data_IF_466510064945
#
_entry.id   IF_466510064945
#
_cell.length_a   1.000
_cell.length_b   1.000
_cell.length_c   1.000
_cell.angle_alpha   90.00
_cell.angle_beta   90.00
_cell.angle_gamma   90.00
#
_symmetry.space_group_name_H-M   'P 1'
#
loop_
_entity.id
_entity.type
_entity.pdbx_description
1 polymer ?
#
# COMPACT_ATOMS: atom_id res chain seq x y z
N UNK A 1 15.91 -2.42 3.49
CA UNK A 1 14.85 -2.77 4.52
C UNK A 1 14.23 -3.99 4.53
N UNK A 2 13.27 -4.90 5.33
CA UNK A 2 12.80 -5.62 5.17
C UNK A 2 10.89 -4.96 4.52
N UNK A 3 10.52 -6.24 3.64
CA UNK A 3 9.18 -5.34 3.10
C UNK A 3 7.80 -5.49 3.57
N UNK A 4 7.27 -4.82 3.70
CA UNK A 4 5.91 -4.67 4.81
C UNK A 4 5.14 -6.30 4.59
N UNK A 5 5.14 -7.05 5.44
CA UNK A 5 4.17 -8.13 5.36
C UNK A 5 2.60 -8.08 4.40
N UNK A 6 2.54 -8.86 3.86
CA UNK A 6 0.89 -8.93 3.06
C UNK A 6 0.50 -9.95 3.39
N UNK A 7 -0.84 -9.63 4.18
CA UNK A 7 -1.48 -10.94 4.26
C UNK A 7 -3.03 -10.99 3.49
N UNK A 8 -3.13 -11.80 2.21
CA UNK A 8 -4.49 -11.65 1.82
C UNK A 8 -4.83 -12.69 2.50
N UNK A 9 -6.51 -12.86 2.83
CA UNK A 9 -7.48 -14.01 2.68
C UNK A 9 -8.57 -13.64 2.19
N UNK A 10 -8.83 -14.78 0.98
CA UNK A 10 -9.65 -14.98 0.42
C UNK A 10 -10.74 -15.83 0.67
N UNK A 11 -12.17 -15.89 0.99
CA UNK A 11 -13.29 -16.99 1.13
C UNK A 11 -13.78 -17.57 -0.19
N UNK A 12 -13.42 -18.31 -0.78
CA UNK A 12 -14.42 -19.04 -1.59
C UNK A 12 -15.49 -19.74 -1.84
N UNK A 13 -16.60 -19.87 -1.66
CA UNK A 13 -17.47 -20.26 -1.80
C UNK A 13 -17.52 -21.45 -2.91
N UNK A 14 -17.56 -22.46 -2.22
CA UNK A 14 -17.24 -23.86 -3.28
C UNK A 14 -18.96 -24.43 -3.86
N UNK A 15 -18.92 -24.93 -4.83
CA UNK A 15 -20.51 -25.52 -5.24
C UNK A 15 -19.39 -26.46 -6.14
N UNK A 16 -19.02 -27.34 -5.92
CA UNK A 16 -18.48 -28.34 -6.71
C UNK A 16 -19.72 -29.76 -7.37
N UNK A 17 -20.29 -29.47 -8.97
CA UNK A 17 -21.35 -30.18 -9.08
C UNK A 17 -20.98 -31.92 -9.45
N UNK A 18 -21.84 -32.40 -8.47
CA UNK A 18 -22.32 -34.63 -9.26
C UNK A 18 -22.43 -34.72 -10.00
N UNK A 19 -21.89 -35.24 -10.91
CA UNK A 19 -22.65 -35.64 -12.50
C UNK A 19 -22.42 -36.77 -12.21
N UNK A 20 -23.26 -37.43 -12.91
CA UNK A 20 -24.08 -38.92 -13.80
C UNK A 20 -25.48 -39.09 -12.93
N UNK A 21 -25.87 -40.06 -12.36
CA UNK A 21 -26.79 -40.76 -12.08
C UNK A 21 -26.50 -41.91 -11.08
N UNK A 22 -28.02 -42.32 -10.66
CA UNK A 22 -28.14 -43.97 -9.44
C UNK A 22 -28.97 -44.11 -10.68
N UNK A 23 -28.83 -45.78 -11.19
CA UNK A 23 -29.70 -45.96 -11.82
C UNK A 23 -30.79 -46.65 -11.51
N UNK A 24 -31.74 -47.43 -12.33
CA UNK A 24 -33.38 -47.88 -12.01
C UNK A 24 -32.94 -49.10 -10.99
N UNK A 25 -33.85 -49.83 -10.59
CA UNK A 25 -33.91 -51.15 -10.03
C UNK A 25 -34.82 -51.50 -10.44
N UNK A 26 -35.32 -52.62 -11.36
CA UNK A 26 -36.54 -53.42 -12.04
C UNK A 26 -36.41 -54.78 -11.38
N UNK A 27 -37.23 -55.43 -10.27
CA UNK A 27 -38.01 -56.52 -10.05
C UNK A 27 -38.66 -57.03 -10.80
N UNK A 28 -38.55 -57.74 -11.96
CA UNK A 28 -39.61 -58.39 -13.01
C UNK A 28 -40.51 -59.16 -12.14
N UNK A 29 -42.09 -59.12 -12.94
CA UNK A 29 -43.20 -59.79 -12.48
C UNK A 29 -42.95 -60.86 -12.18
N UNK A 30 -43.63 -61.77 -10.75
CA UNK A 30 -43.07 -63.16 -10.40
C UNK A 30 -44.73 -63.42 -10.17
N UNK A 31 -44.76 -64.95 -9.91
CA UNK A 31 -45.76 -65.67 -9.24
C UNK A 31 -45.37 -66.26 -8.16
N UNK A 32 -46.37 -66.23 -6.44
CA UNK A 32 -46.00 -67.06 -5.67
C UNK A 32 -47.54 -67.93 -5.78
N UNK A 33 -47.32 -68.77 -5.27
CA UNK A 33 -48.46 -69.82 -4.69
C UNK A 33 -48.82 -69.82 -2.87
N UNK A 34 -49.71 -69.50 -2.34
CA UNK A 34 -50.14 -69.20 -1.00
C UNK A 34 -50.88 -70.47 -0.51
N UNK A 35 -50.88 -71.11 -0.06
CA UNK A 35 -51.15 -72.33 0.72
C UNK A 35 -52.29 -71.90 1.42
N UNK A 36 -53.71 -72.87 1.03
CA UNK A 36 -54.72 -72.40 1.95
C UNK A 36 -55.10 -73.87 3.14
N UNK A 37 -54.74 -72.61 4.00
CA UNK A 37 -55.56 -73.55 5.09
C UNK A 37 -56.57 -72.62 6.38
N UNK A 38 -57.34 -73.36 5.50
CA UNK A 38 -59.07 -72.95 6.35
C UNK A 38 -59.53 -74.89 7.11
N UNK A 39 -59.34 -74.51 8.39
CA UNK A 39 -60.34 -75.39 9.23
C UNK A 39 -61.16 -75.19 9.75
N UNK A 40 -62.65 -75.99 9.38
CA UNK A 40 -63.85 -75.83 9.63
C UNK A 40 -64.01 -76.61 10.77
N UNK A 41 -64.32 -75.97 11.83
CA UNK A 41 -64.40 -76.58 13.86
C UNK A 41 -65.88 -76.77 14.06
N UNK A 42 -66.27 -77.72 14.30
CA UNK A 42 -67.29 -78.42 14.92
C UNK A 42 -67.57 -78.79 16.16
N UNK A 43 -67.78 -77.36 17.02
CA UNK A 43 -67.91 -77.89 18.71
C UNK A 43 -69.25 -78.66 19.11
N UNK A 44 -69.20 -79.33 19.52
CA UNK A 44 -70.40 -80.80 20.06
C UNK A 44 -70.37 -80.85 21.71
N UNK A 45 -71.58 -81.22 21.80
CA UNK A 45 -71.61 -81.57 23.23
C UNK A 45 -71.08 -83.14 23.57
N UNK A 46 -70.55 -82.75 24.65
CA UNK A 46 -70.07 -84.21 25.82
C UNK A 46 -71.29 -85.47 26.22
N UNK A 47 -70.71 -86.43 25.51
CA UNK A 47 -69.12 -87.38 25.59
C UNK A 47 -68.66 -86.82 24.07
N UNK A 48 -69.77 -86.25 23.08
CA UNK A 48 -69.24 -86.49 21.79
C UNK A 48 -67.70 -85.44 21.50
N UNK A 49 -66.88 -85.94 20.94
CA UNK A 49 -65.37 -85.70 20.13
C UNK A 49 -66.18 -84.23 19.39
N UNK A 50 -65.69 -83.13 19.50
CA UNK A 50 -65.25 -82.02 18.30
C UNK A 50 -65.13 -82.68 16.93
N UNK A 51 -65.55 -81.86 15.65
CA UNK A 51 -65.34 -82.50 14.37
C UNK A 51 -64.21 -81.31 13.78
N UNK A 52 -62.79 -81.82 13.18
CA UNK A 52 -62.33 -80.38 12.40
C UNK A 52 -62.23 -80.80 11.15
N UNK A 53 -62.61 -80.07 10.10
CA UNK A 53 -62.77 -80.74 8.58
C UNK A 53 -61.66 -79.67 8.04
N UNK A 54 -60.68 -80.21 7.31
CA UNK A 54 -59.94 -78.87 6.54
C UNK A 54 -60.41 -79.02 5.42
N UNK A 55 -60.19 -77.82 4.86
CA UNK A 55 -61.34 -76.97 3.71
C UNK A 55 -59.95 -76.58 3.04
N UNK A 56 -59.77 -76.77 1.42
CA UNK A 56 -58.27 -76.46 0.88
C UNK A 56 -57.41 -77.20 1.10
N UNK A 57 -57.10 -78.20 1.81
CA UNK A 57 -56.03 -79.33 2.10
C UNK A 57 -55.31 -79.51 0.46
N UNK A 58 -54.01 -79.21 0.32
CA UNK A 58 -53.45 -79.25 -1.09
C UNK A 58 -53.74 -78.09 -2.10
N UNK A 59 -54.46 -77.02 -1.90
CA UNK A 59 -55.04 -75.93 -2.94
C UNK A 59 -53.98 -74.84 -2.55
N UNK A 60 -53.92 -73.90 -3.04
CA UNK A 60 -53.30 -72.41 -3.32
C UNK A 60 -53.67 -71.34 -4.18
N UNK A 61 -54.01 -70.62 -3.73
CA UNK A 61 -54.14 -69.30 -4.63
C UNK A 61 -52.70 -68.61 -5.25
N UNK A 62 -52.76 -68.64 -6.48
CA UNK A 62 -51.99 -68.28 -7.21
C UNK A 62 -51.53 -66.20 -6.87
N UNK A 63 -50.81 -65.72 -6.02
CA UNK A 63 -50.72 -64.21 -6.24
C UNK A 63 -49.56 -63.46 -7.42
N UNK A 64 -50.01 -63.11 -8.43
CA UNK A 64 -49.01 -62.48 -9.18
C UNK A 64 -49.12 -60.79 -8.78
N UNK A 65 -47.29 -61.04 -8.39
CA UNK A 65 -47.00 -59.91 -8.39
C UNK A 65 -46.84 -58.86 -9.70
N UNK A 66 -46.78 -57.94 -10.02
CA UNK A 66 -46.45 -57.12 -10.94
C UNK A 66 -44.94 -56.78 -11.06
N UNK A 67 -44.62 -55.91 -12.33
CA UNK A 67 -43.32 -55.60 -12.36
C UNK A 67 -43.06 -53.99 -11.40
N UNK A 68 -42.17 -54.18 -10.18
CA UNK A 68 -41.89 -53.49 -9.61
C UNK A 68 -40.35 -52.20 -9.80
N UNK A 69 -40.88 -51.00 -10.19
CA UNK A 69 -39.64 -50.35 -10.85
C UNK A 69 -39.68 -48.95 -9.93
N UNK A 70 -38.14 -48.57 -9.40
CA UNK A 70 -37.81 -47.75 -9.03
C UNK A 70 -37.08 -47.06 -10.06
N UNK A 71 -37.03 -45.72 -10.30
CA UNK A 71 -36.80 -44.66 -11.83
C UNK A 71 -35.45 -44.14 -10.86
N UNK A 72 -34.47 -44.58 -12.42
CA UNK A 72 -33.12 -43.74 -12.13
C UNK A 72 -33.77 -42.29 -11.77
N UNK A 73 -32.60 -42.03 -10.68
CA UNK A 73 -32.64 -40.59 -10.20
C UNK A 73 -31.16 -40.05 -10.94
N UNK A 74 -31.49 -38.71 -11.32
CA UNK A 74 -30.44 -38.04 -12.13
C UNK A 74 -29.37 -37.20 -10.89
N UNK A 75 -28.42 -36.79 -11.02
CA UNK A 75 -27.55 -36.14 -9.95
C UNK A 75 -27.66 -34.41 -10.46
N UNK A 76 -28.06 -34.00 -11.60
CA UNK A 76 -28.18 -32.91 -12.14
C UNK A 76 -28.48 -31.88 -10.62
N UNK A 77 -27.87 -30.80 -10.81
CA UNK A 77 -28.01 -29.73 -9.41
C UNK A 77 -28.16 -30.10 -8.23
N UNK A 78 -27.62 -31.28 -7.93
CA UNK A 78 -26.75 -31.89 -7.00
C UNK A 78 -25.38 -31.01 -6.59
N UNK A 79 -24.85 -29.79 -5.71
CA UNK A 79 -23.40 -29.97 -5.23
C UNK A 79 -23.42 -29.96 -4.03
N UNK A 80 -22.22 -30.68 -3.76
CA UNK A 80 -20.63 -30.53 -2.90
C UNK A 80 -20.34 -29.20 -2.53
N UNK A 81 -20.97 -28.97 -1.37
CA UNK A 81 -20.16 -27.56 -0.89
C UNK A 81 -21.17 -26.25 -0.16
N UNK A 82 -22.68 -26.91 -1.32
CA UNK A 82 -23.80 -25.67 -1.09
C UNK A 82 -24.90 -26.88 -1.71
N UNK A 83 -25.37 -27.03 -0.27
CA UNK A 83 -26.47 -28.14 -0.40
C UNK A 83 -28.05 -26.85 0.08
N UNK A 84 -28.57 -26.28 -0.30
CA UNK A 84 -29.53 -25.65 0.08
C UNK A 84 -29.60 -24.44 0.64
N UNK A 85 -28.27 -23.63 0.26
CA UNK A 85 -27.72 -22.44 0.69
C UNK A 85 -27.50 -22.04 2.21
N UNK A 86 -27.07 -23.52 2.77
CA UNK A 86 -26.33 -23.57 4.17
C UNK A 86 -24.79 -23.90 3.59
N UNK A 87 -23.60 -22.72 4.12
CA UNK A 87 -22.45 -22.84 3.60
C UNK A 87 -21.68 -23.47 4.38
N UNK A 88 -21.39 -24.54 4.21
CA UNK A 88 -20.16 -25.45 5.23
C UNK A 88 -18.83 -25.69 4.49
N UNK A 89 -18.83 -25.38 3.03
CA UNK A 89 -17.85 -25.70 2.42
C UNK A 89 -16.88 -23.99 1.81
N UNK A 90 -16.49 -23.30 2.66
CA UNK A 90 -15.97 -21.98 2.18
C UNK A 90 -14.18 -22.26 2.29
N UNK A 91 -13.93 -22.55 1.39
CA UNK A 91 -12.37 -22.29 0.84
C UNK A 91 -11.99 -21.59 1.04
N UNK A 92 -10.53 -20.99 2.47
CA UNK A 92 -9.77 -20.36 2.70
C UNK A 92 -8.51 -20.12 1.78
N UNK A 93 -8.31 -19.30 1.02
CA UNK A 93 -7.12 -19.13 0.36
C UNK A 93 -6.30 -18.24 1.20
N UNK A 94 -4.92 -18.40 1.57
CA UNK A 94 -4.26 -17.51 2.16
C UNK A 94 -3.13 -16.89 0.79
N UNK A 95 -2.53 -15.79 0.75
CA UNK A 95 -1.87 -15.05 -0.07
C UNK A 95 -0.67 -14.49 0.98
N UNK A 96 0.26 -14.75 1.33
CA UNK A 96 1.73 -14.65 2.16
C UNK A 96 2.57 -14.37 1.41
N UNK A 97 2.88 -12.57 1.57
CA UNK A 97 3.53 -12.34 0.66
C UNK A 97 4.26 -11.07 1.27
N UNK A 98 5.31 -10.30 0.90
CA UNK A 98 5.86 -9.11 1.36
C UNK A 98 5.41 -8.26 0.22
N UNK A 99 5.55 -6.77 0.65
CA UNK A 99 5.36 -5.55 -0.89
C UNK A 99 6.84 -4.83 -0.55
N UNK A 100 7.46 -4.50 -1.69
CA UNK A 100 8.70 -3.90 -1.42
C UNK A 100 8.75 -2.76 -0.46
N UNK A 101 10.23 -2.54 -0.62
CA UNK A 101 10.52 -0.82 0.65
C UNK A 101 9.84 0.30 -0.21
N UNK A 102 8.72 0.86 1.16
CA UNK A 102 8.32 2.01 0.57
C UNK A 102 9.22 2.92 0.90
N UNK A 103 9.91 4.08 0.21
CA UNK A 103 10.62 5.41 0.80
C UNK A 103 9.92 6.20 0.43
N UNK A 104 9.49 6.78 2.16
CA UNK A 104 8.76 7.90 2.16
C UNK A 104 9.94 8.79 2.38
N UNK A 105 10.08 9.80 1.35
CA UNK A 105 10.97 11.03 1.43
C UNK A 105 10.74 11.99 2.74
N UNK A 106 11.71 12.24 3.73
CA UNK A 106 11.64 12.63 4.98
C UNK A 106 11.48 14.17 4.95
N UNK A 107 12.70 14.86 3.89
CA UNK A 107 13.22 15.76 3.51
C UNK A 107 12.88 15.51 1.55
N UNK A 108 12.25 16.90 0.72
CA UNK A 108 12.23 16.63 -0.47
C UNK A 108 13.12 18.19 -0.52
N UNK A 109 14.20 17.86 -1.00
CA UNK A 109 15.01 19.02 -1.43
C UNK A 109 14.80 19.34 -3.05
N UNK A 110 13.80 19.87 -3.62
CA UNK A 110 13.64 19.95 -4.93
C UNK A 110 15.35 20.14 -5.91
N UNK A 111 15.19 19.83 -7.60
CA UNK A 111 16.18 19.92 -8.27
C UNK A 111 16.48 21.61 -8.63
N UNK A 112 16.94 22.63 -7.82
CA UNK A 112 16.78 23.59 -8.14
C UNK A 112 18.60 23.97 -7.99
N UNK A 113 18.78 25.26 -8.33
CA UNK A 113 20.20 25.61 -8.34
C UNK A 113 19.76 26.35 -6.31
N UNK A 114 21.08 25.36 -5.93
CA UNK A 114 21.12 25.82 -4.03
C UNK A 114 20.08 25.64 -3.28
N UNK A 115 20.49 25.62 -2.19
CA UNK A 115 18.81 25.24 -1.08
C UNK A 115 18.54 26.50 0.02
N UNK A 116 17.38 26.15 -0.09
CA UNK A 116 16.90 27.57 0.50
C UNK A 116 16.96 29.05 0.26
N UNK A 117 17.70 29.36 -1.22
CA UNK A 117 17.49 30.33 -1.74
C UNK A 117 16.52 31.60 -2.15
N UNK A 118 16.76 32.22 -1.19
CA UNK A 118 15.22 33.45 -1.78
C UNK A 118 15.75 34.73 -2.70
N UNK A 119 16.03 34.08 -4.15
CA UNK A 119 16.76 34.61 -5.23
C UNK A 119 15.91 34.75 -6.24
N UNK A 120 15.56 36.32 -6.95
CA UNK A 120 14.98 36.35 -8.46
C UNK A 120 16.08 35.42 -9.27
N UNK A 121 16.86 35.80 -9.29
CA UNK A 121 17.29 34.82 -10.31
C UNK A 121 18.41 33.42 -9.38
N UNK A 122 18.63 32.78 -10.89
CA UNK A 122 19.68 31.28 -10.51
C UNK A 122 20.56 31.77 -9.55
N UNK A 123 20.77 31.25 -8.47
CA UNK A 123 21.97 31.28 -7.85
C UNK A 123 22.38 30.01 -6.84
N UNK A 124 23.78 29.58 -6.62
CA UNK A 124 24.30 28.55 -6.21
C UNK A 124 24.23 28.48 -4.75
N UNK A 125 24.27 27.64 -3.84
CA UNK A 125 24.82 27.08 -2.51
C UNK A 125 23.65 27.58 -1.91
N UNK A 126 23.77 28.10 -0.37
CA UNK A 126 22.44 27.65 0.22
C UNK A 126 22.37 29.04 1.33
N UNK A 127 20.90 29.40 1.49
CA UNK A 127 19.91 30.49 1.82
C UNK A 127 20.54 31.90 1.70
N UNK A 128 21.23 32.14 0.55
CA UNK A 128 21.32 33.40 -0.28
C UNK A 128 19.78 34.32 -0.47
N UNK A 129 20.08 35.35 -0.37
CA UNK A 129 19.05 36.49 -0.95
C UNK A 129 19.27 37.61 -1.64
N UNK A 130 17.67 38.02 -2.59
CA UNK A 130 18.09 39.34 -3.21
C UNK A 130 18.05 39.04 -4.65
N UNK A 131 18.62 39.94 -5.36
CA UNK A 131 18.00 39.51 -6.87
C UNK A 131 18.97 38.20 -7.52
N UNK A 132 20.08 37.81 -6.73
CA UNK A 132 20.40 36.23 -7.25
C UNK A 132 21.97 36.74 -7.75
N UNK A 133 22.07 34.78 -8.68
CA UNK A 133 23.26 35.27 -9.77
C UNK A 133 24.51 35.04 -8.97
N UNK A 134 24.51 34.82 -8.15
CA UNK A 134 25.79 34.28 -6.93
C UNK A 134 26.26 33.02 -7.07
N UNK A 135 27.10 32.86 -5.92
CA UNK A 135 27.19 31.87 -5.42
C UNK A 135 27.43 31.51 -3.77
N UNK A 136 27.58 30.12 -3.66
CA UNK A 136 27.98 30.37 -1.78
C UNK A 136 26.43 30.42 -0.77
N UNK A 137 26.98 30.92 0.33
CA UNK A 137 26.25 30.93 2.08
C UNK A 137 26.16 32.26 2.08
N UNK A 138 24.99 32.59 2.60
CA UNK A 138 23.83 33.32 3.61
C UNK A 138 24.45 34.90 2.95
N UNK A 139 24.60 34.70 1.56
CA UNK A 139 24.80 36.06 0.69
C UNK A 139 23.56 36.96 0.11
N UNK A 140 23.72 38.38 0.58
CA UNK A 140 22.01 39.21 0.24
C UNK A 140 22.51 40.03 -0.81
N UNK A 141 21.90 40.32 -1.90
CA UNK A 141 21.85 41.11 -2.92
C UNK A 141 22.58 40.32 -4.38
N UNK A 142 22.88 40.94 -5.37
CA UNK A 142 22.97 40.25 -6.87
C UNK A 142 24.60 40.25 -7.33
N UNK A 143 24.85 39.59 -7.80
CA UNK A 143 25.99 38.68 -8.15
C UNK A 143 27.51 38.38 -7.45
N UNK A 144 27.16 37.89 -5.84
CA UNK A 144 27.44 37.98 -4.97
C UNK A 144 28.12 36.71 -4.29
N UNK A 145 29.78 36.68 -4.34
CA UNK A 145 29.57 35.16 -4.06
C UNK A 145 31.03 34.74 -3.11
N UNK A 146 30.48 33.65 -2.10
CA UNK A 146 31.16 33.42 -1.10
C UNK A 146 30.73 33.56 0.25
N UNK A 147 30.99 33.81 1.27
CA UNK A 147 29.97 33.49 2.66
C UNK A 147 29.36 35.06 3.47
N UNK A 148 28.08 35.23 3.37
CA UNK A 148 27.65 36.20 4.58
C UNK A 148 28.01 37.35 3.83
N UNK A 149 27.81 38.08 2.80
CA UNK A 149 28.30 39.25 2.00
C UNK A 149 27.08 40.02 1.97
N UNK A 150 26.79 41.15 2.17
CA UNK A 150 25.35 42.00 1.93
C UNK A 150 25.83 42.85 1.55
N UNK A 151 25.39 43.12 -0.22
CA UNK A 151 25.20 44.92 -0.65
C UNK A 151 24.57 44.51 -1.75
N UNK A 152 25.01 45.95 -2.50
CA UNK A 152 24.35 46.24 -3.92
C UNK A 152 24.61 44.95 -4.62
N UNK A 153 25.68 44.81 -5.40
CA UNK A 153 25.94 43.92 -6.23
C UNK A 153 27.73 43.90 -5.86
N UNK A 154 27.92 42.98 -6.77
CA UNK A 154 29.55 42.08 -6.73
C UNK A 154 30.04 42.55 -6.03
N UNK A 155 30.02 41.77 -4.38
CA UNK A 155 30.99 41.33 -3.48
C UNK A 155 31.94 40.32 -3.72
N UNK A 156 33.08 39.89 -2.98
CA UNK A 156 33.37 38.58 -3.41
C UNK A 156 34.37 37.76 -2.23
N UNK A 157 34.58 36.90 -1.90
CA UNK A 157 35.14 36.47 -0.06
C UNK A 157 34.42 36.75 0.96
N UNK A 158 34.14 36.79 1.93
CA UNK A 158 33.93 36.84 3.07
C UNK A 158 33.27 38.45 4.03
N UNK A 159 32.05 38.00 4.67
CA UNK A 159 31.80 39.22 5.41
C UNK A 159 31.87 40.63 4.94
N UNK A 160 31.57 40.96 3.61
CA UNK A 160 31.49 41.64 2.81
C UNK A 160 30.56 42.80 3.04
N UNK A 161 30.43 43.78 3.71
CA UNK A 161 28.92 44.90 3.78
C UNK A 161 28.61 45.98 3.71
N UNK A 162 27.72 46.26 2.72
CA UNK A 162 28.07 47.75 2.10
C UNK A 162 28.10 48.03 0.40
N UNK A 163 28.50 48.87 0.26
CA UNK A 163 28.75 48.96 -1.78
C UNK A 163 30.33 48.89 -1.51
N UNK A 164 30.15 46.99 -1.97
CA UNK A 164 31.99 46.69 -1.36
C UNK A 164 32.13 46.59 0.44
N UNK A 165 33.02 46.07 1.02
CA UNK A 165 33.63 44.97 0.91
C UNK A 165 34.60 44.68 2.29
N UNK A 166 35.11 43.72 2.51
CA UNK A 166 36.68 43.67 3.41
C UNK A 166 37.36 41.70 2.92
N UNK A 167 37.93 41.83 1.78
CA UNK A 167 38.53 40.62 1.13
C UNK A 167 39.83 41.44 0.61
N UNK A 168 39.46 41.76 -0.88
CA UNK A 168 40.57 42.26 -1.57
C UNK A 168 40.00 43.96 -1.43
N UNK A 169 39.13 44.47 -2.30
CA UNK A 169 38.63 45.44 -2.38
C UNK A 169 37.08 46.21 -2.04
N UNK A 170 37.19 46.84 -1.29
CA UNK A 170 36.76 47.35 -0.40
C UNK A 170 36.00 48.90 0.23
N UNK A 171 34.40 48.76 0.35
CA UNK A 171 33.47 50.56 0.53
C UNK A 171 32.49 50.69 1.41
N UNK A 172 32.94 50.89 2.88
CA UNK A 172 32.42 51.30 3.71
C UNK A 172 33.07 52.32 4.32
N UNK A 173 32.17 52.02 6.04
CA UNK A 173 32.90 53.32 6.92
C UNK A 173 34.21 53.30 7.75
N UNK A 174 34.34 51.50 7.44
CA UNK A 174 35.62 51.05 7.69
C UNK A 174 35.84 49.61 7.18
N UNK A 175 36.96 49.64 6.50
CA UNK A 175 36.87 48.52 5.53
C UNK A 175 38.75 47.75 5.26
N UNK A 176 38.75 46.54 4.41
CA UNK A 176 40.16 46.33 5.14
C UNK A 176 40.98 44.80 4.12
N UNK A 177 41.88 45.20 3.10
CA UNK A 177 42.38 44.52 1.95
C UNK A 177 43.04 45.44 0.86
N UNK A 178 43.14 44.89 -0.49
CA UNK A 178 43.75 46.04 -1.15
C UNK A 178 42.63 46.76 -1.92
N UNK A 179 42.61 47.91 -1.88
CA UNK A 179 42.02 49.00 -2.32
C UNK A 179 40.73 49.21 -1.34
N UNK A 180 40.67 50.10 -0.37
CA UNK A 180 39.75 50.25 0.97
C UNK A 180 39.42 51.28 0.68
N UNK A 181 37.87 52.02 1.02
CA UNK A 181 37.04 53.46 1.00
C UNK A 181 36.04 53.76 1.95
N UNK A 182 35.99 55.34 1.86
CA UNK A 182 35.04 55.43 3.41
C UNK A 182 33.71 55.51 2.55
N UNK A 183 33.04 55.32 3.78
CA UNK A 183 31.13 56.00 3.59
C UNK A 183 30.75 56.67 4.87
N UNK A 184 31.88 57.21 5.59
CA UNK A 184 31.41 58.12 6.79
C UNK A 184 31.31 59.63 6.54
N UNK A 185 30.79 60.33 6.98
CA UNK A 185 30.64 61.87 7.04
C UNK A 185 31.90 62.17 7.81
N UNK A 186 31.73 63.71 8.44
CA UNK A 186 33.15 64.04 8.44
C UNK A 186 33.86 63.78 9.70
N UNK A 187 33.67 62.67 10.07
CA UNK A 187 33.86 62.00 11.61
C UNK A 187 34.92 60.47 11.56
N UNK A 188 35.30 60.31 10.49
CA UNK A 188 36.68 59.37 10.69
C UNK A 188 35.76 57.98 9.78
N UNK A 189 37.09 57.54 9.24
CA UNK A 189 36.81 55.93 8.42
C UNK A 189 37.69 55.08 7.87
N UNK A 190 38.00 54.17 9.11
CA UNK A 190 38.93 53.32 9.03
C UNK A 190 39.40 52.57 7.82
N UNK A 191 40.75 52.43 6.98
CA UNK A 191 40.70 51.79 5.89
C UNK A 191 42.34 51.64 5.62
N UNK A 192 42.51 49.90 5.59
CA UNK A 192 43.50 49.41 5.61
C UNK A 192 43.80 48.31 4.39
N UNK A 193 45.65 48.92 4.17
CA UNK A 193 45.95 47.71 2.88
C UNK A 193 46.31 48.62 1.82
N UNK A 194 46.40 48.23 0.59
CA UNK A 194 46.99 48.53 -0.46
C UNK A 194 45.97 49.45 -1.24
N UNK A 195 45.72 51.11 -1.07
CA UNK A 195 45.03 51.69 -1.93
C UNK A 195 43.96 52.30 -1.15
N UNK A 196 44.28 53.09 -0.24
CA UNK A 196 42.97 53.43 0.44
C UNK A 196 42.66 54.96 0.64
N UNK A 197 41.21 55.41 0.77
CA UNK A 197 40.60 56.56 0.72
C UNK A 197 39.68 56.83 1.57
N UNK A 198 39.56 57.61 2.69
CA UNK A 198 38.81 57.51 3.72
C UNK A 198 39.48 59.07 5.27
N UNK A 199 39.47 58.51 6.30
CA UNK A 199 39.95 58.82 7.32
C UNK A 199 39.87 58.45 8.36
N UNK A 200 41.54 58.14 8.96
CA UNK A 200 42.45 57.24 9.30
C UNK A 200 42.83 55.94 8.64
N UNK A 201 44.16 55.96 8.03
CA UNK A 201 44.48 55.24 7.25
C UNK A 201 45.51 54.40 7.58
N UNK A 202 45.62 52.97 6.79
CA UNK A 202 47.32 52.32 7.00
C UNK A 202 47.51 51.50 5.33
N UNK A 203 49.06 51.02 5.56
CA UNK A 203 49.00 50.73 4.45
C UNK A 203 49.83 51.13 2.91
N UNK A 204 49.66 50.95 1.87
CA UNK A 204 50.18 51.46 0.67
C UNK A 204 49.37 52.52 0.01
N UNK A 205 49.79 53.60 -0.86
CA UNK A 205 49.30 54.67 -1.42
C UNK A 205 47.68 54.87 -0.76
N UNK A 206 47.92 56.32 0.12
CA UNK A 206 46.85 56.62 1.02
C UNK A 206 45.93 57.86 0.92
N UNK A 207 44.95 58.20 0.78
CA UNK A 207 44.48 59.72 0.98
C UNK A 207 42.99 59.71 1.52
N UNK A 208 43.28 61.13 2.57
CA UNK A 208 42.39 61.17 3.68
C UNK A 208 42.45 62.33 4.31
N UNK A 209 41.29 62.38 5.31
CA UNK A 209 41.37 63.35 6.52
C UNK A 209 42.04 62.60 8.03
N UNK A 210 43.24 63.25 8.68
CA UNK A 210 43.89 62.18 9.98
C UNK A 210 44.29 60.93 8.81
N UNK A 211 45.25 60.99 8.23
CA UNK A 211 46.21 59.70 7.74
C UNK A 211 46.58 59.42 8.56
#
# INVERSE_FOLDING_TARGET
MPGIPLNIGVNVDLAIPVTGFIDGIAVQPFSMDVPIDLKLFIDLPSPIPNVTIPLGEGESITVNIPKIVINRFDLTGFNVGNVGGIPFSRMHIEIINSVGPISVPILHIPAAPGVGNSTINPTSGFFNSGTGGGSGFFNAGQFISGFSNQGGRFLSGVENIGQLTSGMGNIGSIVTGWYNTSTAGLTGALLSGIGNVGSRLAGFLLSGTGQ
#
